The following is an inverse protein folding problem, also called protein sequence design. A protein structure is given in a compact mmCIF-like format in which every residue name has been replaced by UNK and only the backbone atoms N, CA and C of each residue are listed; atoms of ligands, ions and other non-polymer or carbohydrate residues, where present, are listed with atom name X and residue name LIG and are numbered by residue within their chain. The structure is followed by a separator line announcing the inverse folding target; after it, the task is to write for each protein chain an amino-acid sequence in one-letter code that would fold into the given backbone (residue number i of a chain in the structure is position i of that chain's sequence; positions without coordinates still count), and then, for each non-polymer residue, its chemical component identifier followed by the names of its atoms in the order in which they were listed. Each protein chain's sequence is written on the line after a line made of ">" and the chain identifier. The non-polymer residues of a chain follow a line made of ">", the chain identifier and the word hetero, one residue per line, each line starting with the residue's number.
data_IF_955738921819
#
_entry.id   IF_955738921819
#
_cell.length_a   1.000
_cell.length_b   1.000
_cell.length_c   1.000
_cell.angle_alpha   90.00
_cell.angle_beta   90.00
_cell.angle_gamma   90.00
#
_symmetry.space_group_name_H-M   'P 1'
#
loop_
_entity.id
_entity.type
_entity.pdbx_description
1 polymer ?
#
# COMPACT_ATOMS: atom_id res chain seq x y z
N UNK A 1 -17.24 -8.87 13.74
CA UNK A 1 -15.99 -9.49 13.85
C UNK A 1 -15.15 -9.36 15.60
N UNK A 2 -14.37 -10.05 15.88
CA UNK A 2 -14.04 -9.68 17.26
C UNK A 2 -12.62 -8.61 16.97
N UNK A 3 -12.43 -7.90 17.84
CA UNK A 3 -10.72 -7.42 17.17
C UNK A 3 -10.00 -8.13 17.65
N UNK A 4 -9.29 -8.34 16.95
CA UNK A 4 -7.79 -9.16 17.25
C UNK A 4 -6.83 -8.78 18.10
N UNK A 5 -5.99 -9.24 18.81
CA UNK A 5 -5.02 -8.77 19.96
C UNK A 5 -4.08 -7.96 18.97
N UNK A 6 -2.89 -7.20 19.69
CA UNK A 6 -2.41 -5.94 19.38
C UNK A 6 -1.28 -6.54 18.60
N UNK A 7 -0.96 -7.70 19.39
CA UNK A 7 0.31 -8.53 18.79
C UNK A 7 -0.20 -8.92 17.31
N UNK A 8 -1.69 -9.48 16.81
CA UNK A 8 -1.76 -10.49 15.93
C UNK A 8 -2.17 -9.26 14.94
N UNK A 9 -2.29 -7.87 15.02
CA UNK A 9 -2.41 -6.63 14.22
C UNK A 9 -1.07 -6.49 13.55
N UNK A 10 -0.20 -6.52 14.42
CA UNK A 10 1.03 -5.86 14.26
C UNK A 10 1.82 -6.94 13.35
N UNK A 11 1.56 -8.31 13.28
CA UNK A 11 2.28 -9.17 12.32
C UNK A 11 1.25 -9.45 11.42
N UNK A 12 0.45 -9.65 11.47
CA UNK A 12 -0.63 -9.76 10.42
C UNK A 12 -1.61 -8.82 9.32
N UNK A 13 -1.76 -8.06 9.79
CA UNK A 13 -1.98 -6.66 9.12
C UNK A 13 -0.83 -6.62 7.85
N UNK A 14 -0.51 -6.99 6.66
CA UNK A 14 0.13 -6.63 5.58
C UNK A 14 -0.34 -6.08 4.22
N UNK A 15 0.26 -5.84 3.40
CA UNK A 15 -0.45 -5.72 1.81
C UNK A 15 -0.77 -7.42 1.39
N UNK A 16 -1.82 -7.17 0.84
CA UNK A 16 -2.23 -8.27 -0.16
C UNK A 16 -1.06 -9.03 -0.57
N UNK A 17 -1.69 -10.46 -0.48
CA UNK A 17 -0.44 -11.24 -1.01
C UNK A 17 -0.12 -11.31 -3.30
N UNK A 18 0.63 -10.98 -3.18
CA UNK A 18 0.84 -11.24 -5.02
C UNK A 18 0.65 -12.61 -6.02
N UNK A 19 1.05 -12.53 -6.67
CA UNK A 19 0.52 -13.92 -7.15
C UNK A 19 1.34 -15.27 -7.25
N UNK A 20 2.53 -14.26 -6.30
CA UNK A 20 3.27 -15.81 -5.73
C UNK A 20 3.29 -16.61 -4.50
N UNK A 21 2.50 -16.10 -3.99
CA UNK A 21 2.09 -16.51 -2.67
C UNK A 21 2.72 -16.67 -1.31
N UNK A 22 3.85 -15.70 -1.44
CA UNK A 22 5.00 -15.03 -0.71
C UNK A 22 4.07 -15.23 1.21
N UNK A 23 5.02 -15.42 1.42
CA UNK A 23 4.74 -15.05 3.49
C UNK A 23 4.65 -13.49 3.53
N UNK A 24 6.49 -12.85 3.49
CA UNK A 24 6.47 -11.56 3.53
C UNK A 24 6.03 -10.40 2.46
N UNK A 25 5.49 -9.40 2.63
CA UNK A 25 5.00 -8.52 1.31
C UNK A 25 7.08 -8.30 0.31
N UNK A 26 6.67 -8.30 -0.66
CA UNK A 26 7.68 -7.95 -1.85
C UNK A 26 8.53 -6.26 -1.46
N UNK A 27 9.58 -6.29 -1.93
CA UNK A 27 10.14 -4.90 -1.94
C UNK A 27 10.16 -4.60 -3.03
N UNK A 28 9.49 -3.05 -3.01
CA UNK A 28 8.88 -3.00 -4.36
C UNK A 28 10.33 -1.56 -4.89
N UNK A 29 11.44 -1.75 -5.03
CA UNK A 29 12.27 -0.93 -5.22
C UNK A 29 12.69 -0.36 -6.27
N UNK A 30 11.64 0.14 -6.61
CA UNK A 30 11.37 0.80 -8.31
C UNK A 30 10.64 2.32 -7.61
N UNK A 31 11.54 3.42 -8.81
CA UNK A 31 10.62 4.85 -8.77
C UNK A 31 9.38 4.73 -8.97
N UNK A 32 9.03 4.24 -10.33
CA UNK A 32 7.33 4.26 -11.11
C UNK A 32 7.25 2.90 -11.44
N UNK A 33 5.88 3.29 -11.45
CA UNK A 33 4.99 2.06 -12.07
C UNK A 33 4.35 1.83 -13.95
N UNK A 34 4.14 0.83 -14.22
CA UNK A 34 3.43 0.91 -15.70
C UNK A 34 2.25 0.93 -15.81
N UNK A 35 1.74 1.61 -16.64
CA UNK A 35 -0.06 1.85 -17.16
C UNK A 35 -0.21 1.27 -18.27
N UNK A 36 -1.49 0.13 -18.58
CA UNK A 36 -1.56 -0.57 -19.24
C UNK A 36 -1.97 0.37 -20.78
N UNK A 37 -2.62 1.38 -20.65
CA UNK A 37 -2.26 2.67 -21.93
C UNK A 37 -2.26 3.79 -21.34
N UNK A 38 -2.16 4.92 -22.05
CA UNK A 38 -2.06 6.08 -22.14
C UNK A 38 -3.63 7.07 -21.34
N UNK A 39 -4.48 6.36 -21.88
CA UNK A 39 -6.02 6.71 -20.94
C UNK A 39 -5.82 6.77 -19.52
N UNK A 40 -5.27 5.35 -19.12
CA UNK A 40 -5.18 4.61 -17.82
C UNK A 40 -4.20 5.90 -16.67
N UNK A 41 -3.05 6.00 -17.34
CA UNK A 41 -2.57 7.43 -17.28
C UNK A 41 -3.25 8.49 -16.80
N UNK A 42 -3.60 9.18 -17.99
CA UNK A 42 -4.48 10.27 -17.77
C UNK A 42 -5.64 10.06 -16.48
N UNK A 43 -6.34 9.16 -16.75
CA UNK A 43 -7.34 8.84 -15.47
C UNK A 43 -6.66 8.58 -13.80
N UNK A 44 -5.79 7.87 -13.63
CA UNK A 44 -4.90 8.28 -12.49
C UNK A 44 -4.42 9.74 -12.37
N UNK A 45 -3.93 10.74 -13.33
CA UNK A 45 -3.19 11.96 -12.89
C UNK A 45 -4.79 12.72 -12.61
N UNK A 46 -5.88 12.25 -13.12
CA UNK A 46 -6.76 12.89 -12.56
C UNK A 46 -7.77 12.67 -11.34
N UNK A 47 -6.76 11.80 -10.46
CA UNK A 47 -7.60 11.48 -9.32
C UNK A 47 -9.00 10.51 -10.27
N UNK A 48 -9.50 10.06 -11.24
CA UNK A 48 -10.16 9.18 -12.03
C UNK A 48 -10.20 7.45 -10.95
N UNK A 49 -8.83 7.33 -11.30
CA UNK A 49 -8.63 6.01 -10.83
C UNK A 49 -7.36 5.99 -9.80
N UNK A 50 -7.68 5.43 -8.74
CA UNK A 50 -6.50 5.02 -7.49
C UNK A 50 -5.26 3.81 -8.51
N UNK A 51 -4.26 4.55 -8.26
CA UNK A 51 -3.19 3.70 -8.81
C UNK A 51 -1.80 4.27 -8.35
N UNK A 52 -0.80 3.50 -8.08
CA UNK A 52 1.04 4.04 -7.80
C UNK A 52 1.04 4.74 -9.33
N UNK A 53 1.58 5.92 -9.21
CA UNK A 53 2.34 7.45 -10.14
C UNK A 53 3.71 6.64 -9.92
N UNK A 54 4.86 7.15 -8.93
CA UNK A 54 5.69 7.51 -8.39
C UNK A 54 6.11 7.52 -7.00
N UNK A 55 7.28 6.55 -6.57
CA UNK A 55 7.26 5.73 -5.37
C UNK A 55 7.32 7.60 -4.49
N UNK A 56 8.36 8.82 -4.83
CA UNK A 56 8.10 9.87 -4.10
C UNK A 56 6.41 10.03 -3.34
N UNK A 57 5.42 9.67 -4.10
CA UNK A 57 3.97 9.87 -3.62
C UNK A 57 3.19 8.69 -2.99
N UNK A 58 3.95 7.72 -3.65
CA UNK A 58 2.83 5.99 -3.62
C UNK A 58 3.76 5.30 -3.79
N UNK A 59 4.21 4.21 -2.69
CA UNK A 59 4.82 2.76 -2.55
C UNK A 59 4.42 1.90 -1.93
N UNK A 60 4.47 1.19 -2.54
CA UNK A 60 3.06 -0.33 -1.87
C UNK A 60 3.71 -0.76 -0.36
N UNK A 61 5.46 -0.79 0.05
CA UNK A 61 5.63 -0.93 1.00
C UNK A 61 6.24 0.40 1.90
N UNK A 62 5.50 1.50 1.52
CA UNK A 62 5.47 2.24 1.92
C UNK A 62 4.15 2.43 2.72
N UNK A 63 3.06 2.41 1.61
CA UNK A 63 1.65 1.98 2.06
C UNK A 63 1.42 1.22 3.28
N UNK A 64 1.72 -0.07 3.00
CA UNK A 64 1.75 -0.90 4.19
C UNK A 64 2.11 -0.59 5.21
N UNK A 65 3.29 0.03 5.56
CA UNK A 65 3.77 0.77 6.96
C UNK A 65 2.97 1.60 7.62
N UNK A 66 2.28 2.92 6.28
CA UNK A 66 1.17 3.14 7.13
C UNK A 66 0.06 3.07 7.71
N UNK A 67 -0.16 2.22 6.76
CA UNK A 67 -1.75 1.30 6.85
C UNK A 67 -1.90 1.01 8.19
N UNK A 68 -0.32 0.08 8.74
CA UNK A 68 -0.68 -0.86 9.39
C UNK A 68 0.38 0.06 11.56
N UNK A 69 0.34 1.28 11.05
CA UNK A 69 0.57 2.32 11.91
C UNK A 69 -0.62 2.82 12.42
N UNK A 70 -1.25 3.77 11.27
CA UNK A 70 -2.76 4.02 11.66
C UNK A 70 -3.45 2.90 12.21
N UNK A 71 -3.35 1.81 12.14
CA UNK A 71 -4.16 0.70 12.40
C UNK A 71 -3.73 0.32 13.82
N UNK A 72 -2.43 0.15 14.23
CA UNK A 72 -2.47 0.27 15.76
C UNK A 72 -2.23 1.44 16.86
N UNK A 73 -2.39 2.46 15.82
CA UNK A 73 -2.05 3.91 16.71
C UNK A 73 -3.73 4.11 17.00
N UNK A 74 -4.38 4.08 16.10
CA UNK A 74 -6.03 4.30 15.79
C UNK A 74 -6.26 5.56 15.08
N UNK A 75 -5.28 6.16 14.82
CA UNK A 75 -5.20 7.15 13.98
C UNK A 75 -6.17 6.95 12.31
N UNK A 76 -6.76 7.68 11.74
CA UNK A 76 -7.66 8.12 10.65
C UNK A 76 -6.78 7.92 9.26
N UNK A 77 -5.42 8.53 9.51
CA UNK A 77 -4.93 8.62 8.16
C UNK A 77 -2.90 8.91 8.64
N UNK A 78 -2.05 8.64 7.81
CA UNK A 78 -0.86 9.25 7.94
C UNK A 78 0.31 8.62 6.68
N UNK A 79 1.17 9.22 7.21
CA UNK A 79 1.95 9.52 5.56
C UNK A 79 3.46 9.11 6.37
N UNK A 80 4.04 8.44 5.18
CA UNK A 80 5.69 8.25 5.05
C UNK A 80 6.20 8.61 4.03
N UNK A 81 7.46 8.92 3.93
CA UNK A 81 8.34 9.35 2.93
C UNK A 81 9.52 8.22 2.56
#
# INVERSE_FOLDING_TARGET
>A
MEKLRFETQAIRTQAERSQHDEHSVPMYLTSSFVFEDAEEMRATFADEQQRNIYSRFSNPNVQEFVDKLCLLEGAEAGVAT
#
